data_IF_799334116806
#
_entry.id   IF_799334116806
#
_cell.length_a   1.000
_cell.length_b   1.000
_cell.length_c   1.000
_cell.angle_alpha   90.00
_cell.angle_beta   90.00
_cell.angle_gamma   90.00
#
_symmetry.space_group_name_H-M   'P 1'
#
loop_
_entity.id
_entity.type
_entity.pdbx_description
1 polymer ?
#
# COMPACT_ATOMS: atom_id res chain seq x y z
N UNK A 1 16.26 -22.32 37.67
CA UNK A 1 15.46 -22.98 36.69
C UNK A 1 14.91 -21.03 36.22
N UNK A 2 15.95 -20.03 35.39
CA UNK A 2 15.11 -18.91 35.71
C UNK A 2 14.38 -18.42 34.35
N UNK A 3 13.76 -17.23 34.11
CA UNK A 3 12.92 -16.64 33.35
C UNK A 3 13.39 -16.63 31.85
N UNK A 4 14.74 -16.62 31.44
CA UNK A 4 14.99 -17.03 30.26
C UNK A 4 15.25 -18.00 30.04
N UNK A 5 15.52 -19.10 30.88
CA UNK A 5 16.17 -20.36 30.64
C UNK A 5 14.36 -21.03 29.36
N UNK A 6 13.19 -20.42 30.58
CA UNK A 6 12.11 -21.25 30.12
C UNK A 6 11.55 -20.46 28.89
N UNK A 7 11.52 -19.13 28.32
CA UNK A 7 11.12 -18.34 27.57
C UNK A 7 11.83 -18.96 26.33
N UNK A 8 13.28 -19.48 26.12
CA UNK A 8 14.07 -20.23 25.11
C UNK A 8 13.95 -21.08 24.65
N UNK A 9 13.52 -21.90 25.57
CA UNK A 9 12.73 -23.62 25.48
C UNK A 9 11.97 -23.94 24.83
N UNK A 10 10.35 -22.57 25.32
CA UNK A 10 9.26 -22.59 24.78
C UNK A 10 9.35 -21.87 23.49
N UNK A 11 10.11 -21.19 23.61
CA UNK A 11 10.44 -20.62 21.73
C UNK A 11 10.87 -21.13 20.89
N UNK A 12 12.35 -22.11 21.31
CA UNK A 12 12.44 -23.31 20.16
C UNK A 12 10.97 -24.37 20.23
N UNK A 13 10.90 -24.76 21.13
CA UNK A 13 9.70 -25.72 20.66
C UNK A 13 8.13 -25.80 19.95
N UNK A 14 7.79 -24.34 20.18
CA UNK A 14 6.59 -23.63 19.88
C UNK A 14 6.71 -23.13 18.04
N UNK A 15 8.34 -22.38 18.14
CA UNK A 15 8.59 -21.78 16.90
C UNK A 15 9.28 -22.03 16.14
N UNK A 16 10.54 -22.85 16.98
CA UNK A 16 11.83 -23.27 16.01
C UNK A 16 13.04 -22.15 15.78
N UNK A 17 13.82 -22.15 15.21
CA UNK A 17 14.67 -21.17 15.15
C UNK A 17 14.52 -19.52 14.43
N UNK A 18 13.65 -19.47 14.04
CA UNK A 18 13.06 -18.50 12.40
C UNK A 18 13.16 -17.17 13.94
N UNK A 19 12.14 -17.58 14.60
CA UNK A 19 11.30 -16.64 15.64
C UNK A 19 12.14 -16.02 16.73
N UNK A 20 12.92 -15.32 17.13
CA UNK A 20 13.75 -14.61 18.39
C UNK A 20 12.78 -13.85 19.26
N UNK A 21 13.31 -13.96 20.80
CA UNK A 21 12.22 -13.73 21.57
C UNK A 21 13.21 -12.78 22.70
N UNK A 22 12.60 -11.32 22.88
CA UNK A 22 13.50 -11.15 23.90
C UNK A 22 13.91 -11.04 25.38
N UNK A 23 14.39 -11.09 26.25
CA UNK A 23 14.68 -10.65 27.53
C UNK A 23 13.45 -10.62 28.13
N UNK A 24 12.91 -11.80 29.03
CA UNK A 24 11.61 -11.26 29.82
C UNK A 24 12.13 -9.83 30.92
N UNK A 25 11.40 -9.52 30.77
CA UNK A 25 10.93 -8.23 31.64
C UNK A 25 9.97 -8.51 32.76
N UNK A 26 9.93 -8.01 33.94
CA UNK A 26 8.76 -8.43 35.27
C UNK A 26 7.89 -6.99 35.40
N UNK A 27 7.06 -7.52 35.37
CA UNK A 27 6.14 -6.44 34.91
C UNK A 27 5.09 -6.48 36.62
N UNK A 28 5.73 -5.36 37.12
CA UNK A 28 5.02 -5.39 38.42
C UNK A 28 3.13 -5.42 38.70
N UNK A 29 2.42 -4.83 38.02
CA UNK A 29 1.13 -4.40 37.68
C UNK A 29 0.51 -5.60 38.05
N UNK A 30 0.96 -6.71 37.06
CA UNK A 30 0.60 -8.41 37.34
C UNK A 30 1.13 -9.87 38.21
N UNK A 31 2.47 -9.32 38.76
CA UNK A 31 3.64 -10.28 38.84
C UNK A 31 3.39 -11.64 37.76
N UNK A 32 4.15 -11.05 36.96
CA UNK A 32 4.15 -11.85 35.97
C UNK A 32 5.42 -11.37 35.15
N UNK A 33 6.47 -12.50 33.99
CA UNK A 33 7.47 -12.14 32.91
C UNK A 33 6.97 -11.99 31.79
N UNK A 34 7.17 -11.03 31.13
CA UNK A 34 6.64 -10.97 30.05
C UNK A 34 8.15 -10.90 28.85
N UNK A 35 8.14 -11.39 27.55
CA UNK A 35 8.99 -11.29 26.56
C UNK A 35 8.02 -11.37 25.35
N UNK A 36 8.38 -10.08 24.68
CA UNK A 36 8.70 -10.49 23.73
C UNK A 36 8.60 -10.94 22.64
N UNK A 37 7.82 -11.40 21.18
CA UNK A 37 8.25 -12.43 19.96
C UNK A 37 8.23 -11.66 18.84
N UNK A 38 9.51 -11.54 18.27
CA UNK A 38 10.41 -10.74 17.15
C UNK A 38 10.65 -11.99 16.24
N UNK A 39 10.76 -11.42 14.50
CA UNK A 39 10.72 -12.18 13.52
C UNK A 39 11.66 -10.77 12.24
N UNK A 40 12.80 -11.88 11.92
CA UNK A 40 13.89 -11.51 11.15
C UNK A 40 13.34 -11.85 9.86
N UNK A 41 12.68 -11.36 8.56
CA UNK A 41 12.29 -12.20 7.31
C UNK A 41 13.30 -12.11 6.56
N UNK A 42 13.50 -12.74 6.06
CA UNK A 42 14.45 -12.89 4.94
C UNK A 42 13.92 -12.08 3.79
N UNK A 43 14.10 -11.87 2.81
CA UNK A 43 13.72 -11.17 1.31
C UNK A 43 14.88 -11.21 0.33
N UNK A 44 14.68 -12.18 -0.30
CA UNK A 44 15.51 -12.64 -1.69
C UNK A 44 15.04 -11.46 -2.56
N UNK A 45 16.45 -10.87 -3.16
CA UNK A 45 16.12 -9.67 -4.12
C UNK A 45 17.13 -10.37 -5.32
N UNK A 46 16.52 -10.23 -6.59
CA UNK A 46 17.45 -10.81 -7.54
C UNK A 46 17.17 -9.39 -8.48
N UNK A 47 18.46 -8.91 -9.03
CA UNK A 47 19.05 -7.81 -10.59
C UNK A 47 19.48 -9.01 -11.43
N UNK A 48 18.72 -8.74 -12.57
CA UNK A 48 17.96 -9.68 -14.05
C UNK A 48 19.92 -9.45 -14.80
N UNK A 49 20.65 -8.50 -14.23
CA UNK A 49 22.15 -7.94 -14.78
C UNK A 49 22.73 -9.10 -14.07
N UNK A 50 22.72 -9.27 -13.21
CA UNK A 50 23.88 -10.53 -12.43
C UNK A 50 23.45 -11.90 -11.74
N UNK A 51 22.67 -12.50 -12.39
CA UNK A 51 21.54 -13.62 -12.14
C UNK A 51 22.10 -14.50 -11.22
N UNK A 52 23.81 -14.30 -11.40
CA UNK A 52 24.06 -15.68 -10.40
C UNK A 52 24.28 -14.90 -8.68
N UNK A 53 24.20 -13.59 -8.50
CA UNK A 53 24.16 -13.06 -7.47
C UNK A 53 22.79 -12.23 -6.71
N UNK A 54 22.47 -12.85 -5.73
CA UNK A 54 21.23 -12.35 -4.99
C UNK A 54 21.68 -12.07 -3.45
N UNK A 55 21.00 -10.84 -3.41
CA UNK A 55 20.72 -10.12 -2.65
C UNK A 55 19.67 -10.45 -1.39
N UNK A 56 20.34 -10.60 -0.12
CA UNK A 56 19.48 -10.84 0.80
C UNK A 56 19.34 -9.34 2.13
N UNK A 57 17.69 -8.85 2.30
CA UNK A 57 17.75 -8.20 2.63
C UNK A 57 16.97 -8.32 4.14
N UNK A 58 16.59 -8.06 5.03
CA UNK A 58 15.98 -8.79 6.54
C UNK A 58 14.65 -7.54 6.57
N UNK A 59 13.84 -7.89 6.38
CA UNK A 59 12.52 -7.22 7.24
C UNK A 59 11.87 -7.59 8.42
N UNK A 60 12.70 -7.11 9.48
CA UNK A 60 12.43 -6.63 10.76
C UNK A 60 10.65 -6.17 10.89
N UNK A 61 9.99 -7.72 12.00
CA UNK A 61 9.11 -7.46 12.54
C UNK A 61 9.19 -7.55 13.63
N UNK A 62 8.96 -6.45 14.60
CA UNK A 62 9.38 -6.10 16.23
C UNK A 62 8.50 -7.09 17.19
N UNK A 63 7.12 -7.54 16.80
CA UNK A 63 5.93 -7.33 17.56
C UNK A 63 5.05 -8.76 16.08
N UNK A 64 5.25 -10.04 17.18
CA UNK A 64 4.57 -10.93 16.82
C UNK A 64 3.46 -11.63 17.85
N UNK A 65 3.77 -11.31 18.88
CA UNK A 65 3.08 -11.77 20.17
C UNK A 65 3.77 -11.52 21.42
N UNK A 66 3.58 -12.44 22.03
CA UNK A 66 4.28 -12.12 23.91
C UNK A 66 4.13 -14.01 24.60
N UNK A 67 5.41 -14.16 24.79
CA UNK A 67 5.25 -15.40 26.29
C UNK A 67 5.01 -14.54 27.56
N UNK A 68 4.54 -15.54 28.12
CA UNK A 68 4.04 -14.76 29.66
C UNK A 68 4.06 -16.00 30.50
N UNK A 69 5.36 -15.93 31.50
CA UNK A 69 5.28 -16.11 32.78
C UNK A 69 4.83 -16.08 33.94
N UNK A 70 4.12 -16.49 34.71
CA UNK A 70 3.83 -16.39 36.32
C UNK A 70 5.21 -16.08 37.28
N UNK A 71 4.72 -16.06 37.96
CA UNK A 71 6.22 -15.82 39.49
C UNK A 71 7.04 -16.79 39.52
N UNK A 72 6.56 -18.44 39.40
CA UNK A 72 6.98 -19.67 39.36
C UNK A 72 7.65 -19.95 37.51
N UNK A 73 7.46 -19.31 36.77
CA UNK A 73 7.63 -19.47 35.62
C UNK A 73 7.09 -20.45 35.05
N UNK A 74 5.76 -20.15 35.07
CA UNK A 74 5.53 -21.50 34.71
C UNK A 74 4.28 -20.39 33.42
N UNK A 75 3.97 -21.06 32.71
CA UNK A 75 3.59 -20.24 30.91
C UNK A 75 2.26 -20.00 31.72
N UNK A 76 1.80 -18.68 31.04
CA UNK A 76 0.53 -18.29 31.53
C UNK A 76 -0.68 -18.40 29.88
N UNK A 77 -1.27 -19.50 29.78
CA UNK A 77 -1.42 -19.74 28.98
C UNK A 77 -2.97 -18.54 27.98
N UNK A 78 -3.40 -18.25 28.60
CA UNK A 78 -4.78 -17.17 27.92
C UNK A 78 -3.67 -15.49 27.63
N UNK A 79 -2.43 -15.59 28.04
CA UNK A 79 -1.71 -14.77 27.54
C UNK A 79 -0.37 -14.59 26.19
N UNK A 80 -0.55 -15.69 26.43
CA UNK A 80 0.85 -16.20 25.51
C UNK A 80 0.43 -17.03 24.03
N UNK A 81 1.37 -15.78 23.20
CA UNK A 81 0.94 -16.78 21.80
C UNK A 81 1.50 -17.84 21.42
N UNK A 82 0.59 -19.04 21.17
CA UNK A 82 1.03 -20.17 20.60
C UNK A 82 1.48 -20.07 19.04
N UNK A 83 1.91 -21.39 19.00
CA UNK A 83 2.77 -21.05 17.29
C UNK A 83 2.00 -21.16 16.05
N UNK A 84 0.88 -21.39 16.32
CA UNK A 84 -0.46 -21.77 15.12
C UNK A 84 -0.34 -20.04 15.23
N UNK A 85 -0.90 -19.61 16.30
CA UNK A 85 -0.97 -17.85 15.87
C UNK A 85 -0.14 -16.65 15.81
N UNK A 86 1.14 -17.14 16.69
CA UNK A 86 2.83 -16.59 15.92
C UNK A 86 2.58 -16.38 14.55
N UNK A 87 2.35 -17.89 13.53
CA UNK A 87 2.47 -17.76 12.41
C UNK A 87 0.98 -17.04 11.65
N UNK A 88 -0.19 -17.25 11.99
CA UNK A 88 -0.96 -16.40 11.53
C UNK A 88 -0.44 -14.75 11.45
N UNK A 89 -0.12 -13.74 12.73
CA UNK A 89 0.49 -12.98 12.72
C UNK A 89 0.93 -12.85 11.67
N UNK A 90 2.57 -13.60 12.02
CA UNK A 90 3.41 -13.32 10.33
C UNK A 90 2.84 -12.76 9.41
N UNK A 91 2.26 -13.80 8.97
CA UNK A 91 1.12 -13.98 7.78
C UNK A 91 0.73 -12.73 7.48
N UNK A 92 -0.18 -12.15 8.28
CA UNK A 92 -1.10 -10.94 8.51
C UNK A 92 0.34 -9.90 8.00
N UNK A 93 0.69 -10.06 9.06
CA UNK A 93 2.33 -8.85 8.83
C UNK A 93 2.52 -8.58 7.28
N UNK A 94 2.89 -9.78 7.24
CA UNK A 94 3.26 -10.01 5.62
C UNK A 94 2.44 -9.21 4.58
N UNK A 95 1.55 -9.51 4.64
CA UNK A 95 0.57 -9.11 4.11
C UNK A 95 -0.01 -7.30 4.03
N UNK A 96 0.20 -7.12 5.39
CA UNK A 96 0.10 -5.85 5.51
C UNK A 96 1.38 -5.04 5.14
N UNK A 97 2.56 -5.53 5.33
CA UNK A 97 3.74 -4.91 4.62
C UNK A 97 3.51 -4.93 3.07
N UNK A 98 3.26 -6.03 2.48
CA UNK A 98 2.81 -5.15 1.20
C UNK A 98 1.62 -4.95 0.48
N UNK A 99 0.71 -4.61 1.11
CA UNK A 99 -0.52 -3.21 1.17
C UNK A 99 0.51 -2.21 1.30
N UNK A 100 1.00 -1.53 2.29
CA UNK A 100 2.08 -0.72 2.39
C UNK A 100 3.16 -0.21 1.19
N UNK A 101 3.69 -1.07 0.72
CA UNK A 101 4.76 -1.15 -0.11
C UNK A 101 3.96 -0.95 -1.99
N UNK A 102 2.67 -1.56 -1.88
CA UNK A 102 1.64 -1.06 -3.03
C UNK A 102 1.09 0.49 -3.01
N UNK A 103 0.75 0.73 -1.80
CA UNK A 103 0.34 2.09 -1.21
C UNK A 103 1.43 3.13 -1.50
N UNK A 104 2.48 3.07 -1.13
CA UNK A 104 3.73 3.59 -0.95
C UNK A 104 4.15 3.88 -2.97
N UNK A 105 4.04 2.93 -3.80
CA UNK A 105 4.50 2.97 -5.04
C UNK A 105 3.28 3.72 -5.74
N UNK A 106 2.42 3.38 -5.12
CA UNK A 106 1.04 4.52 -6.00
C UNK A 106 1.26 5.90 -5.92
N UNK A 107 1.00 5.88 -4.54
CA UNK A 107 1.40 7.33 -3.84
C UNK A 107 2.49 8.17 -4.27
N UNK A 108 3.44 7.30 -4.66
CA UNK A 108 4.41 8.33 -5.51
C UNK A 108 4.51 8.51 -7.38
N UNK A 109 4.08 7.02 -7.28
CA UNK A 109 3.74 7.24 -9.03
C UNK A 109 2.34 8.15 -9.37
N UNK A 110 1.49 8.42 -8.82
CA UNK A 110 -0.11 9.14 -8.83
C UNK A 110 0.23 9.84 -10.66
N UNK A 111 1.33 10.99 -10.15
CA UNK A 111 1.22 11.95 -11.27
C UNK A 111 1.44 10.82 -12.41
N UNK A 112 2.37 10.29 -12.94
CA UNK A 112 2.71 9.77 -13.53
C UNK A 112 1.30 8.90 -14.24
N UNK A 113 0.68 7.82 -13.33
CA UNK A 113 -0.41 7.02 -13.25
C UNK A 113 -1.45 7.33 -14.12
N UNK A 114 -1.60 8.67 -13.77
CA UNK A 114 -2.75 9.41 -14.55
C UNK A 114 -2.81 10.28 -15.77
N UNK A 115 -1.44 10.32 -15.88
CA UNK A 115 -1.11 10.61 -17.59
C UNK A 115 -1.44 9.34 -18.41
N UNK A 116 -1.77 8.18 -18.27
CA UNK A 116 -2.19 7.03 -18.54
C UNK A 116 -3.99 7.11 -19.03
N UNK A 117 -3.78 7.61 -20.22
CA UNK A 117 -5.08 7.38 -20.85
C UNK A 117 -6.15 6.32 -20.79
N UNK A 118 -5.65 5.08 -20.30
CA UNK A 118 -6.84 4.61 -19.99
C UNK A 118 -7.06 4.60 -18.15
N UNK A 119 -6.27 5.05 -17.42
CA UNK A 119 -6.59 5.41 -16.37
C UNK A 119 -7.77 6.59 -16.27
N UNK A 120 -7.43 7.78 -16.98
CA UNK A 120 -7.96 9.28 -17.41
C UNK A 120 -9.78 8.66 -17.58
N UNK A 121 -9.93 7.74 -18.31
CA UNK A 121 -11.04 6.97 -19.23
C UNK A 121 -12.03 6.79 -17.59
N UNK A 122 -11.52 6.44 -16.44
CA UNK A 122 -12.11 5.46 -15.22
C UNK A 122 -12.44 6.88 -14.55
N UNK A 123 -11.90 8.28 -14.63
CA UNK A 123 -12.14 9.60 -13.89
C UNK A 123 -12.97 9.90 -14.57
N UNK A 124 -13.38 9.99 -15.54
CA UNK A 124 -14.21 10.76 -16.66
C UNK A 124 -15.48 11.59 -15.54
N UNK A 125 -16.16 10.55 -15.03
CA UNK A 125 -17.34 11.19 -14.05
C UNK A 125 -16.81 12.04 -13.00
N UNK A 126 -15.23 11.76 -12.34
CA UNK A 126 -14.92 12.76 -11.78
C UNK A 126 -14.78 14.32 -12.37
N UNK A 127 -14.02 13.91 -13.52
CA UNK A 127 -13.30 15.25 -14.76
C UNK A 127 -14.60 16.26 -14.72
N UNK A 128 -15.86 15.40 -15.25
CA UNK A 128 -16.94 15.78 -15.61
C UNK A 128 -17.24 16.88 -14.20
N UNK A 129 -17.22 16.59 -13.39
CA UNK A 129 -17.90 17.16 -11.73
C UNK A 129 -16.85 18.02 -11.87
N UNK A 130 -15.53 18.13 -11.61
CA UNK A 130 -14.30 19.02 -11.71
C UNK A 130 -14.23 20.40 -13.03
N UNK A 131 -15.01 20.07 -13.95
CA UNK A 131 -14.79 20.92 -15.07
C UNK A 131 -15.32 21.43 -15.16
N UNK A 132 -16.70 21.17 -14.30
CA UNK A 132 -18.23 22.18 -14.07
C UNK A 132 -18.10 23.39 -12.90
N UNK A 133 -16.92 22.41 -11.79
CA UNK A 133 -16.41 23.18 -11.27
C UNK A 133 -15.75 24.43 -11.50
N UNK A 134 -14.97 24.33 -12.25
CA UNK A 134 -14.12 25.51 -12.56
C UNK A 134 -14.92 26.09 -13.52
N UNK A 135 -15.89 26.20 -14.11
CA UNK A 135 -16.65 26.99 -14.95
C UNK A 135 -17.70 28.07 -14.09
N UNK A 136 -18.49 26.97 -13.01
CA UNK A 136 -19.07 28.04 -13.00
C UNK A 136 -18.91 27.76 -10.65
N UNK A 137 -18.11 27.77 -10.31
CA UNK A 137 -17.49 28.37 -9.08
C UNK A 137 -18.12 27.08 -8.01
N UNK A 138 -19.40 26.90 -8.44
CA UNK A 138 -20.23 25.83 -7.56
C UNK A 138 -20.91 25.25 -8.23
N UNK A 139 -21.79 23.65 -7.54
CA UNK A 139 -22.80 22.99 -8.33
C UNK A 139 -24.16 23.17 -7.21
N UNK A 140 -25.18 22.85 -8.25
CA UNK A 140 -26.32 22.73 -7.33
C UNK A 140 -26.85 21.89 -6.95
N UNK A 141 -27.46 21.06 -6.10
CA UNK A 141 -27.55 19.51 -5.51
C UNK A 141 -28.07 18.83 -6.18
N UNK A 142 -29.19 19.72 -6.85
CA UNK A 142 -29.86 19.00 -7.79
C UNK A 142 -29.66 18.75 -8.95
N UNK A 143 -28.77 19.44 -9.70
CA UNK A 143 -28.08 19.16 -11.36
C UNK A 143 -27.44 17.96 -11.27
N UNK A 144 -26.19 17.84 -10.67
CA UNK A 144 -26.07 16.39 -10.22
C UNK A 144 -26.35 15.21 -10.78
N UNK A 145 -27.69 15.06 -10.54
CA UNK A 145 -28.45 13.56 -10.38
C UNK A 145 -29.93 14.74 -11.29
N UNK A 146 -30.25 15.31 -11.96
CA UNK A 146 -31.13 15.63 -12.69
C UNK A 146 -31.71 14.84 -13.99
N UNK A 147 -30.68 14.74 -14.26
CA UNK A 147 -30.79 14.20 -16.15
C UNK A 147 -30.10 12.75 -15.81
N UNK A 148 -29.41 11.83 -15.01
CA UNK A 148 -29.12 10.89 -14.71
C UNK A 148 -29.90 9.26 -14.46
N UNK A 149 -29.09 8.38 -15.70
CA UNK A 149 -30.43 7.01 -14.60
C UNK A 149 -29.83 7.11 -13.43
N UNK A 150 -30.75 6.16 -12.52
CA UNK A 150 -30.64 5.81 -11.72
C UNK A 150 -29.22 5.30 -10.51
N UNK A 151 -28.48 4.45 -11.67
CA UNK A 151 -27.40 3.68 -11.14
C UNK A 151 -26.47 4.81 -11.18
N UNK A 152 -26.44 5.97 -11.96
CA UNK A 152 -25.56 6.52 -12.55
C UNK A 152 -25.49 7.27 -11.49
N UNK A 153 -26.91 7.95 -10.72
CA UNK A 153 -27.47 8.64 -9.62
C UNK A 153 -26.40 8.25 -8.65
N UNK A 154 -26.19 7.46 -7.97
CA UNK A 154 -26.00 6.36 -7.34
C UNK A 154 -23.91 6.50 -7.36
N UNK A 155 -23.49 5.93 -8.24
CA UNK A 155 -22.18 6.75 -8.50
C UNK A 155 -21.83 7.82 -8.12
N UNK A 156 -22.72 8.94 -8.91
CA UNK A 156 -22.29 10.48 -8.83
C UNK A 156 -22.03 10.81 -7.42
N UNK A 157 -22.68 10.06 -6.63
CA UNK A 157 -23.02 10.51 -5.38
C UNK A 157 -21.54 10.34 -4.27
N UNK A 158 -21.83 8.71 -4.67
CA UNK A 158 -20.49 7.99 -4.23
C UNK A 158 -18.69 9.22 -4.68
N UNK A 159 -18.44 9.80 -5.93
CA UNK A 159 -17.47 10.64 -6.16
C UNK A 159 -17.96 11.92 -5.18
N UNK A 160 -19.21 12.18 -5.16
CA UNK A 160 -18.88 13.12 -4.60
C UNK A 160 -18.72 13.03 -2.75
N UNK A 161 -18.74 12.43 -2.35
CA UNK A 161 -18.77 12.14 -1.21
C UNK A 161 -17.36 11.74 -1.07
N UNK A 162 -16.45 11.42 -2.02
CA UNK A 162 -14.93 11.01 -2.07
C UNK A 162 -14.63 12.01 -2.36
N UNK A 163 -14.70 12.77 -2.93
CA UNK A 163 -13.76 14.10 -3.12
C UNK A 163 -14.69 15.30 -1.72
N UNK A 164 -15.50 15.10 -1.15
CA UNK A 164 -15.99 15.86 -0.12
C UNK A 164 -15.12 15.26 1.40
N UNK A 165 -15.04 14.01 1.34
CA UNK A 165 -13.74 13.21 2.17
C UNK A 165 -12.21 13.85 2.03
N UNK A 166 -11.90 14.42 0.85
CA UNK A 166 -10.71 14.58 0.58
C UNK A 166 -10.73 16.32 0.69
N UNK A 167 -11.76 17.13 1.04
CA UNK A 167 -11.31 18.43 1.09
C UNK A 167 -11.92 19.31 -0.08
N UNK A 168 -11.55 18.46 -1.10
CA UNK A 168 -11.95 19.01 -2.66
C UNK A 168 -12.69 19.59 -3.04
N UNK A 169 -13.99 19.30 -2.30
CA UNK A 169 -15.23 19.69 -2.51
C UNK A 169 -15.85 20.25 -1.21
N UNK A 170 -16.68 21.13 -1.12
CA UNK A 170 -17.69 21.09 0.35
C UNK A 170 -19.00 21.20 0.36
N UNK A 171 -20.10 20.39 0.78
CA UNK A 171 -21.45 21.56 1.13
C UNK A 171 -21.67 22.30 1.76
N UNK A 172 -22.41 22.92 1.07
CA UNK A 172 -22.97 24.25 1.79
C UNK A 172 -24.21 24.53 1.22
N UNK A 173 -25.30 24.14 1.89
CA UNK A 173 -26.98 24.40 1.25
C UNK A 173 -27.14 25.37 0.67
N UNK A 174 -27.66 25.04 -1.07
CA UNK A 174 -28.01 24.43 -1.51
C UNK A 174 -27.03 23.26 -2.48
N UNK A 175 -25.58 23.97 -2.40
CA UNK A 175 -24.66 23.58 -3.57
C UNK A 175 -23.65 22.79 -2.48
N UNK A 176 -22.42 22.65 -3.83
CA UNK A 176 -20.79 22.25 -3.46
C UNK A 176 -20.32 23.00 -4.15
N UNK A 177 -18.88 23.69 -3.31
CA UNK A 177 -18.15 24.26 -3.78
C UNK A 177 -16.67 24.40 -3.37
N UNK A 178 -15.76 24.68 -4.05
CA UNK A 178 -14.79 24.07 -3.62
C UNK A 178 -13.97 24.13 -2.28
N UNK A 179 -13.19 23.15 -1.81
CA UNK A 179 -12.50 23.45 -0.73
C UNK A 179 -11.32 23.63 -0.51
N UNK A 180 -10.57 23.16 0.97
CA UNK A 180 -9.26 23.84 1.19
C UNK A 180 -8.39 23.13 -0.22
N UNK A 181 -8.59 21.74 -0.36
CA UNK A 181 -7.51 21.22 -1.53
C UNK A 181 -7.68 21.62 -2.67
N UNK A 182 -8.80 21.93 -3.02
CA UNK A 182 -9.14 23.00 -4.46
C UNK A 182 -8.47 23.95 -4.43
N UNK A 183 -9.16 24.75 -3.75
CA UNK A 183 -8.39 26.46 -3.70
C UNK A 183 -6.58 26.34 -3.16
N UNK A 184 -5.87 25.56 -2.85
CA UNK A 184 -5.00 25.04 -2.88
C UNK A 184 -3.98 24.99 -3.91
N UNK A 185 -4.96 23.97 -4.78
CA UNK A 185 -4.23 23.19 -5.66
C UNK A 185 -4.03 24.13 -7.14
N UNK A 186 -5.28 24.75 -6.95
CA UNK A 186 -5.95 25.97 -7.70
C UNK A 186 -4.58 27.00 -7.76
N UNK A 187 -4.43 27.74 -6.80
CA UNK A 187 -3.26 28.61 -6.45
C UNK A 187 -1.97 28.45 -6.93
N UNK A 188 -1.66 27.19 -7.14
CA UNK A 188 -0.32 26.18 -7.68
C UNK A 188 -0.29 26.31 -8.94
N UNK A 189 -1.11 26.13 -9.62
CA UNK A 189 -1.87 25.80 -10.90
C UNK A 189 -1.77 27.02 -11.94
N UNK A 190 -1.39 27.00 -13.38
CA UNK A 190 -1.24 28.05 -14.17
C UNK A 190 -2.79 27.32 -15.13
N UNK A 191 -2.85 26.30 -15.09
CA UNK A 191 -3.90 26.44 -16.43
C UNK A 191 -5.12 24.90 -15.78
N UNK A 192 -6.18 24.95 -16.16
CA UNK A 192 -7.31 23.84 -15.59
C UNK A 192 -6.78 22.76 -15.67
N UNK A 193 -6.19 22.08 -16.84
CA UNK A 193 -5.57 20.69 -17.24
C UNK A 193 -4.64 20.43 -15.85
N UNK A 194 -3.61 21.02 -16.04
CA UNK A 194 -2.90 20.98 -14.79
C UNK A 194 -3.27 20.95 -13.16
N UNK A 195 -4.60 21.62 -13.00
CA UNK A 195 -5.54 22.21 -11.90
C UNK A 195 -6.21 20.15 -11.47
N UNK A 196 -6.66 20.01 -13.01
CA UNK A 196 -7.36 18.51 -13.02
C UNK A 196 -6.90 17.43 -12.60
N UNK A 197 -5.28 17.40 -13.44
CA UNK A 197 -4.36 16.21 -13.00
C UNK A 197 -3.82 15.80 -11.61
N UNK A 198 -3.99 17.59 -11.16
CA UNK A 198 -3.12 17.92 -9.66
C UNK A 198 -4.57 16.66 -8.94
N UNK A 199 -5.78 16.95 -9.14
CA UNK A 199 -6.70 17.06 -8.52
C UNK A 199 -7.03 15.57 -8.50
N UNK A 200 -6.49 15.09 -9.25
CA UNK A 200 -6.66 13.58 -10.21
C UNK A 200 -6.02 12.55 -9.03
N UNK A 201 -4.70 13.31 -9.50
CA UNK A 201 -3.50 12.72 -8.62
C UNK A 201 -3.43 12.70 -7.30
N UNK A 202 -3.96 13.76 -6.90
CA UNK A 202 -3.77 13.57 -5.15
C UNK A 202 -5.47 12.48 -5.07
N UNK A 203 -6.17 12.31 -5.49
CA UNK A 203 -7.44 11.36 -5.32
C UNK A 203 -6.85 9.94 -5.10
N UNK A 204 -5.61 9.36 -6.71
CA UNK A 204 -5.47 8.40 -6.85
C UNK A 204 -4.45 8.29 -5.13
N UNK A 205 -3.95 9.33 -4.86
CA UNK A 205 -2.56 9.32 -3.83
C UNK A 205 -2.74 9.01 -2.61
N UNK A 206 -4.38 9.35 -2.53
CA UNK A 206 -4.63 8.92 -1.02
C UNK A 206 -6.00 7.91 -0.77
N UNK A 207 -6.63 7.78 -2.32
CA UNK A 207 -7.95 7.01 -2.09
C UNK A 207 -7.48 5.66 -3.11
N UNK A 208 -6.40 5.11 -3.62
CA UNK A 208 -6.20 4.28 -4.36
C UNK A 208 -6.84 3.02 -3.74
N UNK A 209 -6.96 2.34 -2.53
CA UNK A 209 -7.67 1.70 -1.74
C UNK A 209 -9.05 1.27 -2.24
N UNK A 210 -9.87 2.50 -1.55
CA UNK A 210 -11.23 2.85 -2.53
C UNK A 210 -11.38 2.89 -3.58
N UNK A 211 -10.19 3.55 -4.42
CA UNK A 211 -10.55 3.54 -5.78
C UNK A 211 -11.18 2.11 -6.55
N UNK A 212 -9.82 1.00 -5.69
CA UNK A 212 -10.11 -0.26 -6.22
C UNK A 212 -10.55 -1.01 -5.76
N UNK A 213 -11.27 -1.03 -4.31
CA UNK A 213 -12.38 -1.86 -4.13
C UNK A 213 -13.45 -1.49 -4.25
N UNK A 214 -13.58 -0.29 -4.10
CA UNK A 214 -15.70 0.23 -4.24
C UNK A 214 -16.00 0.59 -5.32
N UNK A 215 -14.42 0.74 -6.33
CA UNK A 215 -14.82 1.27 -7.27
C UNK A 215 -14.38 0.73 -8.90
N UNK A 216 -14.11 -0.67 -8.44
CA UNK A 216 -13.69 -1.54 -9.11
C UNK A 216 -13.13 -1.34 -10.33
N UNK A 217 -12.10 -0.72 -9.84
CA UNK A 217 -10.68 -0.01 -11.29
C UNK A 217 -9.78 -1.39 -11.36
N UNK A 218 -10.35 -2.48 -11.73
CA UNK A 218 -9.39 -3.46 -11.91
C UNK A 218 -8.29 -3.10 -13.13
N UNK A 219 -8.49 -2.33 -13.97
CA UNK A 219 -7.24 -1.68 -14.71
C UNK A 219 -6.31 -1.19 -14.05
N UNK A 220 -6.62 -0.48 -13.03
CA UNK A 220 -5.87 -0.13 -11.88
C UNK A 220 -4.45 -0.65 -11.73
N UNK A 221 -5.39 -1.83 -10.49
CA UNK A 221 -5.05 -3.06 -10.15
C UNK A 221 -3.59 -3.83 -10.77
N UNK A 222 -3.81 -4.13 -12.38
CA UNK A 222 -3.04 -5.07 -13.59
C UNK A 222 -1.71 -3.68 -13.38
N UNK A 223 -2.21 -2.29 -14.14
CA UNK A 223 -0.97 -1.68 -14.17
C UNK A 223 0.13 -1.37 -12.94
N UNK A 224 -0.87 -0.74 -12.17
CA UNK A 224 -0.56 -0.65 -10.57
C UNK A 224 0.60 -1.93 -10.14
N UNK A 225 -0.07 -3.20 -10.01
CA UNK A 225 0.48 -4.38 -9.83
C UNK A 225 1.79 -4.52 -10.58
N UNK A 226 2.36 -4.17 -12.41
CA UNK A 226 3.40 -4.33 -12.48
C UNK A 226 3.98 -3.69 -12.26
N UNK A 227 3.77 -2.20 -11.94
CA UNK A 227 4.89 -1.45 -10.96
C UNK A 227 5.10 -1.36 -9.67
N UNK A 228 4.41 -1.87 -8.77
CA UNK A 228 4.84 -2.62 -8.19
C UNK A 228 6.01 -3.33 -7.86
N UNK A 229 5.73 -4.37 -8.61
CA UNK A 229 6.68 -5.58 -8.97
C UNK A 229 7.65 -5.25 -9.13
N UNK A 230 8.14 -4.01 -9.69
CA UNK A 230 9.36 -3.04 -10.25
C UNK A 230 10.06 -2.53 -9.10
N UNK A 231 9.13 -1.97 -8.23
CA UNK A 231 9.32 -0.81 -7.22
C UNK A 231 9.90 -1.45 -6.08
N UNK A 232 9.16 -2.87 -5.45
CA UNK A 232 9.16 -3.51 -4.25
C UNK A 232 10.75 -4.11 -4.24
N UNK A 233 11.14 -4.71 -5.12
CA UNK A 233 12.72 -4.84 -4.66
C UNK A 233 13.85 -3.69 -4.48
N UNK A 234 13.51 -1.88 -5.40
CA UNK A 234 14.25 -0.99 -4.77
C UNK A 234 13.88 -0.49 -3.59
N UNK A 235 12.71 -0.83 -3.53
CA UNK A 235 12.12 -0.21 -1.89
C UNK A 235 13.02 -0.98 -0.73
N UNK A 236 13.42 -2.05 -1.12
CA UNK A 236 13.98 -2.93 0.18
C UNK A 236 15.16 -2.73 -0.34
N UNK A 237 16.27 -2.56 -1.52
CA UNK A 237 17.64 -2.52 -1.38
C UNK A 237 17.66 -0.67 -1.56
N UNK A 238 17.21 -0.41 -1.56
CA UNK A 238 17.28 1.22 -1.61
C UNK A 238 18.22 2.18 -2.78
N UNK A 239 18.36 1.18 -3.86
CA UNK A 239 18.90 1.34 -5.05
C UNK A 239 17.87 0.55 -6.29
N UNK A 240 18.44 0.96 -7.78
CA UNK A 240 17.72 0.29 -8.82
C UNK A 240 18.08 -1.06 -8.93
N UNK A 241 17.27 -1.47 -9.09
CA UNK A 241 17.01 -3.10 -9.14
C UNK A 241 16.23 -3.41 -10.41
N UNK A 242 17.01 -4.16 -11.60
CA UNK A 242 16.93 -4.54 -13.44
C UNK A 242 15.97 -5.58 -13.14
N UNK A 243 15.16 -5.71 -13.80
CA UNK A 243 14.01 -6.62 -13.96
C UNK A 243 13.44 -7.02 -15.68
N UNK A 244 14.24 -8.26 -15.91
CA UNK A 244 13.45 -8.77 -17.30
C UNK A 244 11.60 -9.07 -17.13
N UNK A 245 11.40 -9.30 -18.02
CA UNK A 245 9.87 -9.68 -18.47
C UNK A 245 9.65 -11.20 -17.79
N UNK A 246 10.43 -12.15 -17.72
CA UNK A 246 9.89 -13.55 -17.11
C UNK A 246 10.11 -13.26 -15.34
N UNK A 247 11.21 -12.60 -15.01
CA UNK A 247 11.28 -11.89 -13.75
C UNK A 247 10.38 -11.16 -12.89
N UNK A 248 9.35 -10.41 -14.02
CA UNK A 248 8.18 -9.72 -13.51
C UNK A 248 6.99 -10.24 -13.37
N UNK A 249 7.20 -11.46 -14.54
CA UNK A 249 5.47 -12.38 -14.75
C UNK A 249 5.62 -13.10 -13.42
N UNK A 250 6.96 -14.26 -12.75
CA UNK A 250 7.06 -14.82 -11.44
C UNK A 250 7.39 -13.65 -10.56
N UNK A 251 7.67 -12.72 -10.10
CA UNK A 251 6.76 -11.81 -9.13
C UNK A 251 5.81 -11.31 -8.82
N UNK A 252 5.16 -11.04 -10.25
CA UNK A 252 3.72 -10.67 -10.55
C UNK A 252 2.81 -12.39 -9.86
N UNK A 253 3.25 -13.22 -10.40
CA UNK A 253 2.26 -14.49 -10.27
C UNK A 253 2.80 -14.66 -8.63
N UNK A 254 3.88 -14.43 -7.87
CA UNK A 254 3.93 -14.73 -6.52
C UNK A 254 3.30 -13.94 -5.32
N UNK A 255 2.97 -12.52 -5.79
CA UNK A 255 2.92 -11.44 -5.32
C UNK A 255 1.00 -11.17 -5.15
N UNK A 256 0.63 -11.40 -6.24
CA UNK A 256 -0.88 -11.08 -6.29
C UNK A 256 -1.32 -12.58 -6.48
N UNK A 257 -0.96 -13.47 -6.66
CA UNK A 257 -1.21 -15.29 -6.74
C UNK A 257 -2.23 -15.19 -8.00
N UNK A 258 -1.79 -14.03 -8.72
CA UNK A 258 -2.40 -14.26 -10.48
C UNK A 258 -1.00 -14.29 -11.45
N UNK A 259 -1.85 -15.11 -12.67
CA UNK A 259 -1.00 -15.05 -14.03
C UNK A 259 -1.53 -13.73 -14.65
N UNK A 260 -0.35 -13.00 -15.24
CA UNK A 260 -0.60 -12.38 -16.00
C UNK A 260 -0.38 -12.12 -17.82
N UNK A 261 -0.88 -12.08 -18.48
CA UNK A 261 -0.87 -12.57 -19.75
C UNK A 261 0.27 -11.45 -20.49
N UNK A 262 1.32 -12.33 -21.34
CA UNK A 262 2.66 -11.77 -21.91
C UNK A 262 2.37 -10.39 -22.88
N UNK A 263 1.45 -10.65 -23.52
CA UNK A 263 0.85 -9.34 -24.24
C UNK A 263 0.53 -8.40 -23.30
N UNK A 264 -1.03 -8.58 -22.54
CA UNK A 264 -0.98 -7.53 -21.99
C UNK A 264 0.48 -6.83 -20.75
N UNK A 265 1.43 -7.88 -20.55
CA UNK A 265 2.18 -7.12 -19.97
C UNK A 265 3.32 -6.09 -20.31
N UNK A 266 3.36 -6.47 -22.21
CA UNK A 266 4.13 -5.57 -23.09
C UNK A 266 3.52 -4.17 -23.02
N UNK A 267 1.79 -4.17 -22.89
CA UNK A 267 1.30 -3.12 -23.35
C UNK A 267 1.76 -2.06 -21.89
N UNK A 268 1.19 -2.81 -20.63
CA UNK A 268 1.71 -2.41 -19.49
C UNK A 268 3.13 -1.38 -19.31
N UNK A 269 3.99 -2.60 -19.54
CA UNK A 269 5.24 -1.99 -19.41
C UNK A 269 5.66 -0.83 -20.36
N UNK A 270 5.02 -0.79 -22.09
CA UNK A 270 5.23 0.26 -22.53
C UNK A 270 4.44 1.61 -22.15
N UNK A 271 3.18 1.11 -21.62
CA UNK A 271 2.71 2.89 -20.96
C UNK A 271 3.56 3.68 -19.58
N UNK A 272 3.83 2.37 -18.90
CA UNK A 272 4.51 2.90 -17.81
C UNK A 272 5.84 3.87 -17.84
N UNK A 273 6.27 3.55 -19.20
CA UNK A 273 7.52 3.58 -19.58
C UNK A 273 7.22 5.32 -20.87
N UNK A 274 6.14 5.31 -21.50
CA UNK A 274 5.44 6.56 -21.59
C UNK A 274 5.52 7.55 -20.86
N UNK A 275 5.04 7.24 -19.74
CA UNK A 275 4.43 8.12 -18.52
C UNK A 275 5.43 8.59 -17.88
N UNK A 276 6.93 8.12 -17.91
CA UNK A 276 7.95 8.08 -16.96
C UNK A 276 7.67 7.57 -15.82
N UNK A 277 6.83 6.68 -15.56
CA UNK A 277 6.39 5.37 -14.15
C UNK A 277 7.48 4.79 -13.81
N UNK A 278 8.07 4.25 -15.41
CA UNK A 278 9.88 3.33 -14.86
C UNK A 278 10.72 4.03 -16.43
N UNK A 279 11.75 3.30 -16.10
CA UNK A 279 12.53 3.05 -17.07
C UNK A 279 12.86 2.14 -17.72
N UNK A 280 13.45 1.32 -18.85
CA UNK A 280 14.34 0.44 -19.67
C UNK A 280 15.38 1.08 -20.04
N UNK A 281 16.25 -0.05 -20.02
CA UNK A 281 17.68 0.02 -20.43
C UNK A 281 17.94 -1.91 -20.84
N UNK A 282 17.85 -1.74 -22.64
CA UNK A 282 18.27 -2.94 -23.04
C UNK A 282 16.86 -3.80 -22.99
N UNK A 283 16.52 -5.26 -22.54
CA UNK A 283 15.72 -6.00 -21.91
C UNK A 283 15.15 -5.62 -20.34
N UNK A 284 15.46 -4.66 -19.79
CA UNK A 284 15.64 -4.90 -18.72
C UNK A 284 14.85 -3.55 -18.32
N UNK A 285 13.66 -3.83 -17.05
CA UNK A 285 13.15 -2.31 -16.63
C UNK A 285 13.31 -2.38 -15.48
N UNK A 286 13.40 -1.02 -14.52
CA UNK A 286 13.84 -0.43 -13.45
C UNK A 286 13.31 0.84 -13.15
N UNK A 287 13.18 1.31 -11.64
CA UNK A 287 12.51 2.29 -11.45
C UNK A 287 13.20 3.53 -12.06
N UNK A 288 12.64 4.92 -11.57
CA UNK A 288 13.19 6.06 -11.95
C UNK A 288 13.47 6.66 -10.82
N UNK A 289 14.28 7.49 -10.56
CA UNK A 289 15.21 7.76 -9.68
C UNK A 289 14.64 8.47 -8.67
N UNK A 290 14.04 9.70 -9.25
CA UNK A 290 13.45 10.71 -8.50
C UNK A 290 11.75 9.94 -7.72
N UNK A 291 11.03 9.05 -8.34
CA UNK A 291 10.29 8.26 -7.92
C UNK A 291 10.99 7.31 -6.90
N UNK A 292 11.73 6.43 -7.17
CA UNK A 292 12.26 5.49 -5.83
C UNK A 292 12.80 6.31 -5.17
N UNK A 293 13.53 7.90 -4.65
CA UNK A 293 13.92 8.69 -3.82
C UNK A 293 12.47 8.98 -2.68
N UNK A 294 11.60 9.47 -3.82
CA UNK A 294 10.09 9.54 -2.68
C UNK A 294 9.45 8.39 -2.52
N UNK A 295 9.26 7.36 -2.85
CA UNK A 295 9.07 6.27 -2.45
C UNK A 295 10.25 5.68 -1.03
N UNK A 296 11.31 5.82 -0.76
CA UNK A 296 12.08 4.81 0.26
C UNK A 296 12.20 6.62 1.55
N UNK A 297 11.26 7.83 0.87
CA UNK A 297 11.07 8.55 2.18
C UNK A 297 10.27 8.46 2.90
N UNK A 298 9.07 7.76 2.18
CA UNK A 298 7.26 7.55 2.17
C UNK A 298 7.94 6.45 3.30
N UNK A 299 8.77 5.42 2.46
CA UNK A 299 9.26 3.98 3.59
C UNK A 299 9.43 4.47 5.26
N UNK A 300 10.45 5.21 5.11
CA UNK A 300 11.45 5.83 6.26
C UNK A 300 10.01 6.90 6.94
N UNK A 301 9.24 6.78 6.77
CA UNK A 301 8.02 7.49 7.45
C UNK A 301 7.16 6.78 8.10
N UNK A 302 6.97 5.45 7.88
CA UNK A 302 6.48 3.96 8.13
C UNK A 302 6.53 3.78 9.65
N UNK A 303 5.92 3.65 10.67
CA UNK A 303 6.29 3.16 11.60
C UNK A 303 6.79 1.65 12.03
N UNK A 304 7.19 1.07 12.43
CA UNK A 304 7.80 -0.49 12.53
C UNK A 304 7.07 -1.42 12.32
N UNK A 305 6.95 -2.55 11.48
CA UNK A 305 5.63 -3.75 11.30
C UNK A 305 5.78 -4.04 12.80
N UNK A 306 4.60 -3.40 13.48
CA UNK A 306 3.86 -4.19 14.92
C UNK A 306 2.74 -3.82 14.52
N UNK A 307 1.86 -5.61 15.38
CA UNK A 307 0.60 -5.50 15.28
C UNK A 307 0.35 -4.51 16.69
N UNK A 308 -0.38 -3.18 16.12
CA UNK A 308 -0.93 -2.56 17.17
C UNK A 308 -2.41 -3.94 17.72
N UNK A 309 -3.21 -3.41 18.50
CA UNK A 309 -4.41 -3.38 19.16
C UNK A 309 -5.27 -3.26 18.22
N UNK A 310 -5.45 -2.47 17.70
CA UNK A 310 -6.29 -2.07 16.73
C UNK A 310 -6.02 -2.01 14.93
N UNK A 311 -5.92 -3.86 14.47
CA UNK A 311 -5.37 -3.63 12.88
C UNK A 311 -7.32 -3.40 12.97
N UNK A 312 -7.70 -2.95 12.16
CA UNK A 312 -9.07 -2.92 11.60
C UNK A 312 -9.98 -4.01 11.23
N UNK A 313 -11.15 -4.20 11.41
CA UNK A 313 -11.89 -5.28 11.02
C UNK A 313 -11.88 -5.47 9.60
N UNK A 314 -11.91 -4.51 9.15
CA UNK A 314 -11.49 -4.17 7.46
C UNK A 314 -10.45 -5.69 6.66
N UNK A 315 -9.45 -5.99 7.62
CA UNK A 315 -8.29 -6.82 7.43
C UNK A 315 -8.27 -8.24 7.58
N UNK A 316 -9.51 -8.57 8.47
CA UNK A 316 -9.98 -9.57 8.50
C UNK A 316 -10.59 -10.95 8.13
N UNK A 317 -11.25 -10.20 7.08
CA UNK A 317 -11.99 -10.90 6.17
C UNK A 317 -11.37 -10.89 4.49
N UNK A 318 -10.52 -12.14 4.44
CA UNK A 318 -10.96 -12.86 3.33
C UNK A 318 -10.67 -13.99 3.38
#
# INVERSE_FOLDING_TARGET
>A
MDAQSVVERFAFKEYGQVIKVDPPMYVNKGNYYLSNIRAHYPVYIFDDREPADYKIRVLKIEHLGQITLNDQFQIIPPRTTYGAECLNNLKMMLEYWKQQAENIVVSASSDQLIQIESFRNHFNKIELILEYLMENDRIHKADLTRYEPQEQKLKIRRYMNLMESLGIVRYEEPYYIPANIYISTEKGTNTDEKLLTSLLSHIIKIRYPTLRDEFGLTILEKTVGVDNVIYLPELEMEESVYRNKPSIVDSYKRYYGKNINPMRLNQILRRLEKVGAIQRKLENYFGVESLREDMITKKKKLEPLTISPHIPRSLMIR
#
